data_IF_607774256776
#
_entry.id   IF_607774256776
#
_cell.length_a   1.000
_cell.length_b   1.000
_cell.length_c   1.000
_cell.angle_alpha   90.00
_cell.angle_beta   90.00
_cell.angle_gamma   90.00
#
_symmetry.space_group_name_H-M   'P 1'
#
loop_
_entity.id
_entity.type
_entity.pdbx_description
1 polymer ?
#
# COMPACT_ATOMS: atom_id res chain seq x y z
N UNK A 1 42.93 -24.70 13.14
CA UNK A 1 41.90 -24.77 14.40
C UNK A 1 40.65 -23.65 14.29
N UNK A 2 39.79 -22.99 14.06
CA UNK A 2 38.79 -22.06 14.38
C UNK A 2 38.42 -22.02 15.69
N UNK A 3 39.07 -21.21 16.64
CA UNK A 3 38.81 -21.25 18.07
C UNK A 3 37.53 -21.30 18.23
N UNK A 4 37.10 -21.85 19.47
CA UNK A 4 35.69 -22.00 20.43
C UNK A 4 35.18 -20.10 20.53
N UNK A 5 36.25 -19.63 20.51
CA UNK A 5 35.47 -18.01 20.55
C UNK A 5 35.12 -17.43 19.38
N UNK A 6 35.71 -17.86 18.26
CA UNK A 6 35.34 -17.86 16.91
C UNK A 6 34.09 -18.30 16.62
N UNK A 7 33.89 -19.21 16.85
CA UNK A 7 32.56 -20.04 16.34
C UNK A 7 31.42 -19.70 17.00
N UNK A 8 31.58 -19.43 18.28
CA UNK A 8 30.20 -18.56 18.87
C UNK A 8 30.05 -17.15 18.31
N UNK A 9 31.16 -16.63 18.04
CA UNK A 9 30.91 -15.32 16.67
C UNK A 9 30.29 -15.36 15.79
N UNK A 10 30.55 -16.52 15.30
CA UNK A 10 30.30 -16.28 14.24
C UNK A 10 28.46 -16.77 14.15
N UNK A 11 28.77 -17.80 15.04
CA UNK A 11 27.20 -18.21 15.38
C UNK A 11 26.07 -17.19 15.62
N UNK A 12 26.55 -16.08 17.20
CA UNK A 12 25.70 -15.28 16.92
C UNK A 12 25.38 -13.93 15.56
N UNK A 13 26.21 -14.14 14.76
CA UNK A 13 26.20 -13.37 13.29
C UNK A 13 25.42 -14.05 12.71
N UNK A 14 25.12 -15.37 12.26
CA UNK A 14 24.42 -16.29 11.88
C UNK A 14 22.51 -16.08 12.39
N UNK A 15 22.78 -15.93 13.42
CA UNK A 15 21.46 -15.76 14.29
C UNK A 15 20.93 -14.22 13.81
N UNK A 16 21.91 -13.05 14.29
CA UNK A 16 21.12 -12.16 13.88
C UNK A 16 20.83 -11.62 12.45
N UNK A 17 21.52 -12.54 11.47
CA UNK A 17 21.19 -12.37 10.32
C UNK A 17 19.83 -12.88 10.22
N UNK A 18 19.52 -14.19 10.46
CA UNK A 18 18.49 -15.02 10.12
C UNK A 18 17.29 -13.48 11.21
N UNK A 19 17.82 -13.52 11.77
CA UNK A 19 16.25 -13.04 12.48
C UNK A 19 16.16 -11.49 11.79
N UNK A 20 17.19 -10.65 11.11
CA UNK A 20 17.04 -9.86 10.21
C UNK A 20 16.35 -10.32 9.21
N UNK A 21 16.76 -11.36 8.39
CA UNK A 21 15.95 -12.10 7.41
C UNK A 21 14.46 -12.20 7.84
N UNK A 22 14.32 -12.66 8.75
CA UNK A 22 12.87 -12.73 9.27
C UNK A 22 12.01 -11.78 9.71
N UNK A 23 12.50 -10.65 10.41
CA UNK A 23 12.01 -9.47 10.91
C UNK A 23 11.22 -8.75 9.63
N UNK A 24 12.07 -8.95 7.98
CA UNK A 24 12.06 -8.53 6.77
C UNK A 24 10.72 -9.09 5.93
N UNK A 25 10.25 -10.73 6.59
CA UNK A 25 10.14 -11.56 5.48
C UNK A 25 8.37 -11.46 5.75
N UNK A 26 7.91 -10.53 5.89
CA UNK A 26 6.39 -10.49 5.93
C UNK A 26 5.16 -9.52 5.58
N UNK A 27 4.24 -9.48 5.89
CA UNK A 27 3.28 -8.32 4.95
C UNK A 27 4.06 -6.89 5.28
N UNK A 28 4.06 -5.91 4.11
CA UNK A 28 4.22 -4.54 4.70
C UNK A 28 3.16 -3.94 4.12
N UNK A 29 2.35 -2.76 4.80
CA UNK A 29 1.78 -1.95 4.18
C UNK A 29 2.34 -0.39 3.86
N UNK A 30 1.46 0.01 2.90
CA UNK A 30 2.20 1.47 2.17
C UNK A 30 0.89 1.78 1.87
N UNK A 31 0.61 3.04 2.13
CA UNK A 31 -0.20 4.25 1.74
C UNK A 31 0.31 4.71 0.32
N UNK A 32 -0.34 4.81 -0.60
CA UNK A 32 0.00 5.49 -2.08
C UNK A 32 -1.21 6.10 -2.97
N UNK A 33 -1.15 6.56 -3.44
CA UNK A 33 -2.34 7.66 -4.46
C UNK A 33 -2.16 6.51 -5.98
N UNK A 34 -3.38 6.71 -6.23
CA UNK A 34 -3.39 6.02 -7.75
C UNK A 34 -2.91 7.13 -8.99
N UNK A 35 -1.98 7.15 -10.30
CA UNK A 35 -2.37 8.02 -10.84
C UNK A 35 -2.61 7.83 -11.96
N UNK A 36 -3.44 6.94 -12.22
CA UNK A 36 -4.12 6.48 -13.40
C UNK A 36 -5.36 6.05 -13.23
N UNK A 37 -6.24 5.60 -13.57
CA UNK A 37 -7.61 4.60 -13.38
C UNK A 37 -6.89 3.10 -13.87
N UNK A 38 -7.30 2.26 -13.19
CA UNK A 38 -6.78 0.72 -13.10
C UNK A 38 -7.42 -0.05 -14.69
N UNK A 39 -6.35 -0.43 -15.17
CA UNK A 39 -7.38 -1.55 -16.72
C UNK A 39 -6.92 -2.83 -16.06
N UNK A 40 -8.08 -3.47 -15.62
CA UNK A 40 -8.44 -4.85 -15.18
C UNK A 40 -8.00 -4.63 -14.06
N UNK A 41 -7.35 -5.87 -13.63
CA UNK A 41 -6.20 -6.29 -12.53
C UNK A 41 -5.04 -5.55 -12.19
N UNK A 42 -4.74 -4.42 -13.23
CA UNK A 42 -3.71 -3.42 -12.58
C UNK A 42 -3.98 -2.37 -12.22
N UNK A 43 -3.13 -2.18 -11.14
CA UNK A 43 -2.99 -0.64 -10.98
C UNK A 43 -1.91 -0.10 -10.31
N UNK A 44 -1.66 1.17 -10.93
CA UNK A 44 -0.48 1.69 -11.10
C UNK A 44 -0.35 2.89 -9.91
N UNK A 45 0.23 2.95 -8.70
CA UNK A 45 0.02 3.38 -7.61
C UNK A 45 1.92 4.28 -7.51
N UNK A 46 1.79 5.48 -7.10
CA UNK A 46 2.67 6.03 -6.80
C UNK A 46 2.93 6.19 -4.96
N UNK A 47 4.36 5.34 -4.89
CA UNK A 47 4.65 5.22 -3.11
C UNK A 47 5.86 5.92 -3.11
N UNK A 48 6.20 7.34 -2.03
CA UNK A 48 7.34 7.50 -1.92
C UNK A 48 8.18 8.24 -3.18
N UNK A 49 7.27 8.75 -4.13
CA UNK A 49 7.48 9.49 -5.26
C UNK A 49 8.15 8.28 -6.48
N UNK A 50 7.90 6.90 -6.13
CA UNK A 50 7.84 5.87 -6.64
C UNK A 50 6.95 5.54 -7.40
N UNK A 51 6.54 5.25 -8.70
CA UNK A 51 5.56 4.49 -9.48
C UNK A 51 5.78 2.97 -8.74
N UNK A 52 4.23 2.42 -8.60
CA UNK A 52 4.79 0.58 -8.60
C UNK A 52 3.40 0.40 -9.19
N UNK A 53 3.56 -1.26 -9.72
CA UNK A 53 2.54 -1.40 -10.31
C UNK A 53 1.34 -2.72 -9.19
N UNK A 54 1.03 -2.56 -9.12
CA UNK A 54 -0.18 -3.48 -7.74
C UNK A 54 -1.42 -4.09 -8.30
N UNK A 55 -1.46 -5.26 -8.01
CA UNK A 55 -2.53 -6.12 -8.21
C UNK A 55 -3.90 -5.07 -7.52
N UNK A 56 -4.85 -5.14 -8.32
CA UNK A 56 -6.07 -4.83 -7.86
C UNK A 56 -7.08 -5.81 -8.44
N UNK A 57 -7.50 -5.83 -6.81
CA UNK A 57 -8.63 -7.49 -6.60
C UNK A 57 -10.16 -6.26 -7.54
N UNK A 58 -10.90 -7.58 -7.72
CA UNK A 58 -12.22 -7.36 -7.96
C UNK A 58 -13.09 -6.61 -7.54
N UNK A 59 -13.00 -6.42 -6.32
CA UNK A 59 -14.49 -5.84 -5.31
C UNK A 59 -13.81 -4.41 -5.15
N UNK A 60 -12.88 -4.18 -5.34
CA UNK A 60 -12.24 -2.75 -5.76
C UNK A 60 -11.86 -2.06 -7.01
N UNK A 61 -12.32 -2.67 -8.01
CA UNK A 61 -12.32 -2.30 -9.69
C UNK A 61 -13.41 -0.78 -9.76
N UNK A 62 -14.40 -0.79 -9.33
CA UNK A 62 -15.56 -0.14 -9.17
C UNK A 62 -15.28 1.35 -7.96
N UNK A 63 -14.06 0.94 -7.15
CA UNK A 63 -14.27 1.85 -6.13
C UNK A 63 -12.82 2.72 -6.05
N UNK A 64 -11.98 2.54 -6.63
CA UNK A 64 -10.31 2.85 -7.37
C UNK A 64 -10.43 3.33 -8.76
N UNK A 65 -10.12 4.99 -8.61
CA UNK A 65 -10.23 5.58 -9.51
C UNK A 65 -8.66 6.18 -9.33
N UNK A 66 -7.98 7.14 -10.72
CA UNK A 66 -7.35 8.35 -10.49
C UNK A 66 -7.34 9.07 -9.37
N UNK A 67 -5.93 8.74 -8.83
CA UNK A 67 -5.96 10.21 -7.91
C UNK A 67 -6.97 9.85 -6.76
N UNK A 68 -7.26 8.78 -6.12
CA UNK A 68 -7.49 7.98 -5.00
C UNK A 68 -6.23 7.56 -4.09
N UNK A 69 -6.26 7.62 -2.47
CA UNK A 69 -5.54 7.42 -1.92
C UNK A 69 -5.55 5.92 -1.19
N UNK A 70 -4.96 5.05 -2.11
CA UNK A 70 -5.07 3.93 -1.74
C UNK A 70 -3.75 2.82 -0.52
N UNK A 71 -4.39 1.54 0.10
CA UNK A 71 -3.72 1.19 0.91
C UNK A 71 -2.82 0.16 0.01
N UNK A 72 -1.49 -0.36 0.08
CA UNK A 72 -0.62 -1.00 -0.76
C UNK A 72 -0.01 -1.98 0.45
N UNK A 73 -0.43 -3.34 0.51
CA UNK A 73 0.08 -4.33 0.89
C UNK A 73 1.65 -5.00 -0.18
N UNK A 74 2.48 -5.09 0.40
CA UNK A 74 4.10 -6.26 0.23
C UNK A 74 3.67 -7.79 1.08
N UNK A 75 2.53 -8.62 0.32
CA UNK A 75 2.46 -9.42 1.03
C UNK A 75 3.87 -10.35 1.31
N UNK A 76 5.01 -10.57 0.77
CA UNK A 76 6.59 -10.90 1.54
C UNK A 76 7.17 -9.89 1.91
N UNK A 77 7.19 -8.59 1.82
CA UNK A 77 8.32 -7.51 2.33
C UNK A 77 9.32 -7.53 1.63
N UNK A 78 9.48 -8.12 0.01
CA UNK A 78 10.47 -7.89 -0.65
C UNK A 78 9.72 -7.24 -2.34
N UNK A 79 9.01 -6.57 -2.72
CA UNK A 79 8.42 -5.85 -3.41
C UNK A 79 7.88 -6.85 -4.63
N UNK A 80 7.67 -8.13 -4.62
CA UNK A 80 7.60 -8.91 -5.49
C UNK A 80 6.12 -8.85 -6.18
N UNK A 81 5.32 -9.24 -4.71
CA UNK A 81 3.60 -9.16 -4.82
C UNK A 81 3.24 -7.81 -4.01
N UNK A 82 2.34 -6.77 -4.82
CA UNK A 82 2.20 -5.82 -4.36
C UNK A 82 0.26 -5.85 -4.51
N UNK A 83 -0.78 -5.57 -3.57
CA UNK A 83 -1.86 -6.04 -3.47
C UNK A 83 -2.45 -4.71 -2.92
N UNK A 84 -3.35 -4.07 -3.88
CA UNK A 84 -4.72 -3.03 -3.28
C UNK A 84 -5.49 -3.63 -2.22
N UNK A 85 -5.38 -3.04 -0.94
CA UNK A 85 -6.41 -3.65 0.19
C UNK A 85 -7.47 -2.46 0.48
N UNK A 86 -7.41 -1.23 -0.14
CA UNK A 86 -8.32 -0.82 0.35
C UNK A 86 -8.15 0.96 -0.18
N UNK A 87 -9.22 1.19 -0.02
CA UNK A 87 -9.37 3.01 -1.06
C UNK A 87 -9.43 3.47 0.71
N UNK A 88 -8.89 5.09 1.63
CA UNK A 88 -8.78 5.60 2.26
C UNK A 88 -9.42 7.13 2.12
N UNK A 89 -9.68 7.17 0.58
CA UNK A 89 -10.14 8.66 -0.30
C UNK A 89 -9.60 9.34 -1.04
N UNK A 90 -9.78 10.56 -1.29
CA UNK A 90 -8.77 10.63 -2.87
C UNK A 90 -8.36 12.40 -2.66
N UNK A 91 -7.36 12.76 -3.65
CA UNK A 91 -6.85 14.11 -3.83
C UNK A 91 -7.47 14.45 -4.65
N UNK A 92 -8.75 14.35 -5.64
CA UNK A 92 -9.73 15.17 -6.64
C UNK A 92 -9.73 16.05 -6.14
N UNK A 93 -9.96 17.08 -6.97
CA UNK A 93 -9.89 18.61 -7.07
C UNK A 93 -11.54 18.60 -7.04
N UNK A 94 -12.42 17.37 -7.29
CA UNK A 94 -13.88 17.40 -7.63
C UNK A 94 -14.41 16.59 -6.54
N UNK A 95 -15.03 16.51 -5.96
CA UNK A 95 -15.78 15.77 -4.68
C UNK A 95 -16.93 16.01 -4.56
N UNK A 96 -18.12 14.85 -4.48
CA UNK A 96 -19.39 15.68 -3.80
C UNK A 96 -18.91 15.05 -2.45
N UNK A 97 -19.29 16.34 -1.57
CA UNK A 97 -19.51 16.36 -0.24
C UNK A 97 -20.82 16.79 -0.06
N UNK A 98 -21.33 16.00 1.44
CA UNK A 98 -22.38 16.66 2.34
C UNK A 98 -21.67 17.66 3.19
N UNK A 99 -21.82 18.94 3.44
CA UNK A 99 -21.51 19.78 4.22
C UNK A 99 -22.45 19.82 5.17
N UNK A 100 -22.26 19.66 6.32
CA UNK A 100 -23.04 20.03 7.90
C UNK A 100 -22.55 21.55 8.57
N UNK A 101 -23.46 22.48 7.82
CA UNK A 101 -22.77 23.73 8.39
C UNK A 101 -23.02 24.05 9.94
N UNK A 102 -24.12 23.67 10.12
CA UNK A 102 -24.24 23.30 12.09
C UNK A 102 -23.06 22.78 12.55
N UNK A 103 -22.36 21.84 12.48
CA UNK A 103 -21.29 21.17 13.03
C UNK A 103 -20.11 21.38 12.85
N UNK A 104 -19.97 22.34 11.53
CA UNK A 104 -18.81 22.83 10.44
C UNK A 104 -17.82 21.67 10.56
N UNK A 105 -18.61 20.39 9.46
CA UNK A 105 -17.86 19.57 8.80
C UNK A 105 -18.36 18.87 8.24
N UNK A 106 -17.59 17.89 7.27
CA UNK A 106 -18.26 16.97 6.01
C UNK A 106 -18.54 15.70 6.77
N UNK A 107 -19.66 15.59 6.72
CA UNK A 107 -21.03 14.33 7.49
C UNK A 107 -20.96 13.11 6.28
N UNK A 108 -20.48 13.40 4.95
CA UNK A 108 -20.54 12.44 3.91
C UNK A 108 -20.13 12.82 2.17
N UNK A 109 -19.83 11.61 1.90
CA UNK A 109 -20.08 12.40 0.02
C UNK A 109 -19.83 11.00 -0.52
N UNK A 110 -19.28 11.29 -2.09
CA UNK A 110 -19.28 10.26 -2.65
C UNK A 110 -17.87 10.51 -3.69
N UNK A 111 -17.10 9.79 -3.86
CA UNK A 111 -15.61 9.78 -4.45
C UNK A 111 -15.54 9.45 -6.08
N UNK A 112 -16.38 9.10 -6.42
CA UNK A 112 -16.39 8.51 -7.74
C UNK A 112 -18.26 8.57 -8.51
N UNK A 113 -17.97 9.49 -9.39
CA UNK A 113 -19.41 9.19 -10.23
C UNK A 113 -19.21 7.80 -11.03
N UNK A 114 -20.41 7.67 -11.45
CA UNK A 114 -20.61 6.87 -12.90
C UNK A 114 -20.20 7.25 -13.42
N UNK A 115 -19.18 7.04 -14.82
CA UNK A 115 -19.09 7.37 -15.65
C UNK A 115 -20.12 6.92 -16.73
N UNK A 116 -20.30 8.17 -18.00
CA UNK A 116 -21.22 8.62 -18.63
C UNK A 116 -21.12 7.08 -20.09
#
# INVERSE_FOLDING_TARGET
EVSEQQKGLLEAMRTIAQHEAQRNSGPQFQTGVVVEDPAGYKCIVRVNDTEKTCTLPEHLHDWVSKDDIVQVCDMYGNGAELIVTGSSGSIRKKTLVVNDEDKDKLTGGVTKFADD
#
